data_IF_328346484424
#
_entry.id   IF_328346484424
#
_cell.length_a   1.000
_cell.length_b   1.000
_cell.length_c   1.000
_cell.angle_alpha   90.00
_cell.angle_beta   90.00
_cell.angle_gamma   90.00
#
_symmetry.space_group_name_H-M   'P 1'
#
loop_
_entity.id
_entity.type
_entity.pdbx_description
1 polymer ?
#
# COMPACT_ATOMS: atom_id res chain seq x y z
N UNK A 1 -13.98 7.71 -13.34
CA UNK A 1 -13.97 8.23 -12.08
C UNK A 1 -12.24 7.32 -12.40
N UNK A 2 -11.13 8.23 -12.66
CA UNK A 2 -9.74 7.75 -12.87
C UNK A 2 -9.38 7.55 -11.28
N UNK A 3 -8.43 6.48 -10.34
CA UNK A 3 -7.90 6.82 -9.49
C UNK A 3 -6.80 7.29 -9.34
N UNK A 4 -6.01 8.20 -8.85
CA UNK A 4 -4.72 8.61 -8.98
C UNK A 4 -3.59 8.01 -7.93
N UNK A 5 -2.81 7.25 -9.11
CA UNK A 5 -1.09 6.77 -8.50
C UNK A 5 0.00 7.12 -8.34
N UNK A 6 0.80 6.57 -7.80
CA UNK A 6 1.87 6.94 -7.84
C UNK A 6 2.57 5.25 -7.76
N UNK A 7 3.41 4.92 -8.95
CA UNK A 7 3.56 3.39 -9.03
C UNK A 7 5.11 3.45 -8.60
N UNK A 8 5.56 2.05 -7.86
CA UNK A 8 6.71 1.77 -7.96
C UNK A 8 6.99 -0.13 -7.97
N UNK A 9 7.65 -0.29 -8.59
CA UNK A 9 8.38 -1.60 -8.91
C UNK A 9 9.69 -1.81 -8.12
N UNK A 10 9.38 -2.86 -7.33
CA UNK A 10 10.26 -3.81 -7.07
C UNK A 10 11.39 -4.22 -7.74
N UNK A 11 12.79 -4.23 -7.94
CA UNK A 11 13.86 -4.96 -8.50
C UNK A 11 14.01 -6.42 -8.16
N UNK A 12 13.77 -6.23 -6.58
CA UNK A 12 13.95 -7.74 -6.20
C UNK A 12 13.34 -8.50 -6.41
N UNK A 13 11.87 -8.43 -6.91
CA UNK A 13 10.90 -9.91 -6.66
C UNK A 13 9.59 -9.54 -7.64
N UNK A 14 9.49 -8.23 -8.19
CA UNK A 14 8.72 -7.90 -9.47
C UNK A 14 7.75 -7.25 -8.25
N UNK A 15 7.61 -7.11 -7.03
CA UNK A 15 6.18 -6.74 -5.94
C UNK A 15 5.91 -5.06 -6.87
N UNK A 16 4.64 -4.43 -6.96
CA UNK A 16 4.42 -3.33 -7.20
C UNK A 16 3.69 -2.56 -6.06
N UNK A 17 4.29 -1.37 -5.53
CA UNK A 17 3.53 -0.77 -4.93
C UNK A 17 3.07 0.68 -4.93
N UNK A 18 1.62 0.79 -4.75
CA UNK A 18 1.15 1.88 -5.51
C UNK A 18 0.53 2.79 -4.21
N UNK A 19 1.21 4.36 -4.26
CA UNK A 19 0.78 5.03 -3.20
C UNK A 19 -0.63 6.39 -4.27
N UNK A 20 -1.93 5.52 -3.17
CA UNK A 20 -3.19 6.14 -4.13
C UNK A 20 -3.40 7.81 -3.33
N UNK A 21 -3.72 8.93 -4.37
CA UNK A 21 -4.37 9.56 -3.31
C UNK A 21 -5.79 9.59 -3.27
N UNK A 22 -6.55 9.59 -2.13
CA UNK A 22 -7.87 10.28 -1.77
C UNK A 22 -8.61 11.54 -1.97
N UNK A 23 -9.50 11.51 -2.15
CA UNK A 23 -10.58 12.58 -2.31
C UNK A 23 -10.28 13.80 -1.51
N UNK A 24 -9.23 13.65 0.08
CA UNK A 24 -9.26 14.57 0.57
C UNK A 24 -7.95 14.83 0.89
N UNK A 25 -7.28 14.11 0.27
CA UNK A 25 -5.66 14.11 -0.60
C UNK A 25 -4.75 13.57 0.47
N UNK A 26 -5.37 12.93 1.56
CA UNK A 26 -4.86 11.61 2.15
C UNK A 26 -4.17 10.93 1.74
N UNK A 27 -3.05 9.84 1.93
CA UNK A 27 -2.51 9.33 0.65
C UNK A 27 -2.76 7.69 1.59
N UNK A 28 -2.78 6.42 0.89
CA UNK A 28 -2.57 4.87 1.37
C UNK A 28 -2.19 4.01 0.59
N UNK A 29 -1.40 3.36 1.14
CA UNK A 29 -0.69 1.90 -0.31
C UNK A 29 -1.54 1.01 -0.31
N UNK A 30 -1.22 0.47 -1.61
CA UNK A 30 -1.53 -1.21 -1.52
C UNK A 30 -0.47 -1.44 -2.39
N UNK A 31 -0.47 -2.70 -2.27
CA UNK A 31 0.78 -3.66 -2.93
C UNK A 31 0.33 -5.13 -3.97
N UNK A 32 0.95 -4.82 -4.86
CA UNK A 32 0.44 -6.61 -5.92
C UNK A 32 1.86 -7.21 -5.40
N UNK A 33 1.48 -8.59 -5.18
CA UNK A 33 2.42 -9.58 -4.85
C UNK A 33 2.13 -10.72 -6.14
N UNK A 34 3.10 -10.90 -6.81
CA UNK A 34 3.29 -11.44 -7.84
C UNK A 34 3.78 -13.26 -7.57
N UNK A 35 3.03 -14.06 -7.44
CA UNK A 35 3.98 -15.56 -6.90
C UNK A 35 4.21 -16.06 -8.30
N UNK A 36 5.18 -17.11 -8.34
CA UNK A 36 5.71 -17.59 -9.28
C UNK A 36 5.10 -18.48 -9.98
N UNK A 37 3.75 -19.27 -8.97
CA UNK A 37 2.90 -19.88 -9.61
C UNK A 37 1.56 -19.73 -9.92
N UNK A 38 1.62 -17.99 -10.90
CA UNK A 38 0.53 -17.31 -11.28
C UNK A 38 -0.14 -16.46 -10.66
N UNK A 39 -0.19 -17.13 -9.08
CA UNK A 39 -1.39 -16.66 -8.19
C UNK A 39 -0.97 -15.17 -7.99
N UNK A 40 -2.09 -13.79 -7.75
CA UNK A 40 -1.50 -12.85 -7.05
C UNK A 40 -1.80 -12.62 -5.91
N UNK A 41 -1.45 -11.82 -5.30
CA UNK A 41 -2.08 -11.23 -3.52
C UNK A 41 -2.18 -9.81 -3.54
N UNK A 42 -2.90 -9.08 -3.20
CA UNK A 42 -3.13 -7.27 -3.30
C UNK A 42 -3.50 -7.44 -1.35
N UNK A 43 -2.32 -6.77 -1.35
CA UNK A 43 -2.26 -5.93 -0.11
C UNK A 43 -2.89 -4.49 0.21
N UNK A 44 -4.41 -4.56 0.81
CA UNK A 44 -5.24 -3.45 0.38
C UNK A 44 -4.80 -2.79 2.38
N UNK A 45 -4.81 -1.14 2.07
CA UNK A 45 -4.88 -0.50 3.07
C UNK A 45 -6.38 -0.32 3.62
N UNK A 46 -7.10 -0.31 4.84
CA UNK A 46 -8.43 -0.35 5.24
C UNK A 46 -8.45 1.30 5.84
N UNK A 47 -7.44 1.44 6.63
CA UNK A 47 -7.76 3.12 6.84
C UNK A 47 -6.59 4.29 6.60
N UNK A 48 -6.73 5.39 6.70
CA UNK A 48 -5.15 6.41 6.81
C UNK A 48 -4.90 6.28 8.21
N UNK A 49 -3.79 6.12 8.17
CA UNK A 49 -2.76 5.50 8.97
C UNK A 49 -3.88 4.22 9.98
N UNK A 50 -3.33 4.26 11.33
CA UNK A 50 -3.99 3.68 12.53
C UNK A 50 -3.96 3.64 14.33
N UNK A 51 -4.65 3.68 14.78
CA UNK A 51 -4.76 4.70 15.53
C UNK A 51 -4.57 3.37 16.82
N UNK A 52 -4.03 1.91 16.85
CA UNK A 52 -3.51 1.34 18.04
C UNK A 52 -1.69 1.21 18.36
N UNK A 53 -1.41 1.91 17.51
CA UNK A 53 0.19 2.35 18.32
C UNK A 53 0.45 1.14 18.57
N UNK A 54 0.96 0.11 17.52
CA UNK A 54 1.59 -1.00 17.85
C UNK A 54 3.00 -0.25 17.51
N UNK A 55 4.18 -0.67 18.80
CA UNK A 55 5.29 -0.30 18.66
C UNK A 55 6.41 -0.40 17.58
N UNK A 56 6.08 -1.92 16.53
CA UNK A 56 6.65 -2.29 15.63
C UNK A 56 6.37 -1.89 14.37
N UNK A 57 5.05 -1.15 14.18
CA UNK A 57 3.98 -0.30 13.31
C UNK A 57 4.21 0.35 12.48
N UNK A 58 5.18 0.87 11.76
CA UNK A 58 5.59 2.16 11.07
C UNK A 58 3.99 2.98 10.65
N UNK A 59 2.89 2.42 9.98
CA UNK A 59 1.83 2.89 10.12
C UNK A 59 1.04 3.51 11.25
N UNK A 60 1.62 2.58 12.88
CA UNK A 60 1.04 2.98 13.92
C UNK A 60 2.03 4.48 14.64
N UNK A 61 3.20 4.73 13.85
CA UNK A 61 4.00 5.23 14.40
C UNK A 61 3.37 6.87 13.60
N UNK A 62 2.76 6.74 13.14
CA UNK A 62 2.11 7.74 12.10
C UNK A 62 1.37 9.33 13.21
N UNK A 63 0.97 9.01 13.86
CA UNK A 63 0.25 9.70 14.96
C UNK A 63 1.27 10.02 16.22
#
# INVERSE_FOLDING_TARGET
MSIQAEVYQSKKDGSIKALLSLSDNLKIETVLLRHHNGRNTVCLSSQVGCPMDCSFCATGKMF
#
